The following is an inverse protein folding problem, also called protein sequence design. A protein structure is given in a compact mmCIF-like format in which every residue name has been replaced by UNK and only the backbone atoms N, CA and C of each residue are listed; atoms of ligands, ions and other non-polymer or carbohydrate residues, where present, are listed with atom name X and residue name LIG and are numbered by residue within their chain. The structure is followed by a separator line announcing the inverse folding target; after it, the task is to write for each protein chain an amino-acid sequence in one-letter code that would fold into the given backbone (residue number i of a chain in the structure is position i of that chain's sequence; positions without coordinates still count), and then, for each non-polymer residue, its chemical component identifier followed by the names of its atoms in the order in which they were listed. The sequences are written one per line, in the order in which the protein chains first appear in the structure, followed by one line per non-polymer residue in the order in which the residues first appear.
data_IF_026424651828
#
_entry.id   IF_026424651828
#
_cell.length_a   1.000
_cell.length_b   1.000
_cell.length_c   1.000
_cell.angle_alpha   90.00
_cell.angle_beta   90.00
_cell.angle_gamma   90.00
#
_symmetry.space_group_name_H-M   'P 1'
#
loop_
_entity.id
_entity.type
_entity.pdbx_description
1 polymer ?
#
# COMPACT_ATOMS: atom_id res chain seq x y z
N UNK A 1 -57.90 -80.26 34.96
CA UNK A 1 -57.32 -79.29 33.60
C UNK A 1 -57.45 -78.05 33.51
N UNK A 2 -57.25 -76.93 33.94
CA UNK A 2 -57.23 -75.83 33.84
C UNK A 2 -56.14 -74.91 33.07
N UNK A 3 -56.32 -74.37 32.11
CA UNK A 3 -55.30 -73.43 31.13
C UNK A 3 -55.39 -72.09 31.76
N UNK A 4 -54.34 -71.51 32.52
CA UNK A 4 -54.12 -70.07 32.32
C UNK A 4 -54.19 -69.49 31.36
N UNK A 5 -55.14 -68.00 31.11
CA UNK A 5 -55.05 -67.43 29.65
C UNK A 5 -53.86 -66.35 29.98
N UNK A 6 -53.15 -66.14 28.92
CA UNK A 6 -52.05 -64.88 29.08
C UNK A 6 -52.41 -64.09 28.53
N UNK A 7 -52.38 -62.96 29.40
CA UNK A 7 -52.73 -61.26 29.02
C UNK A 7 -51.85 -60.86 28.18
N UNK A 8 -52.25 -59.58 27.12
CA UNK A 8 -50.97 -59.00 26.32
C UNK A 8 -50.71 -58.06 27.17
N UNK A 9 -49.53 -57.40 27.16
CA UNK A 9 -48.98 -56.47 27.36
C UNK A 9 -49.63 -55.15 26.27
N UNK A 10 -50.10 -54.10 27.38
CA UNK A 10 -50.28 -53.17 26.17
C UNK A 10 -48.64 -52.65 25.64
N UNK A 11 -48.30 -51.73 24.37
CA UNK A 11 -47.26 -51.40 23.94
C UNK A 11 -47.03 -49.91 24.35
N UNK A 12 -45.31 -50.09 24.66
CA UNK A 12 -44.85 -49.10 25.02
C UNK A 12 -45.15 -47.89 24.05
N UNK A 13 -45.34 -46.95 24.72
CA UNK A 13 -45.54 -45.51 23.67
C UNK A 13 -44.50 -45.22 23.26
N UNK A 14 -44.68 -44.62 22.05
CA UNK A 14 -43.56 -43.76 21.21
C UNK A 14 -43.89 -42.45 21.88
N UNK A 15 -43.46 -41.66 23.05
CA UNK A 15 -43.77 -40.40 23.44
C UNK A 15 -42.39 -40.03 23.44
N UNK A 16 -41.56 -39.47 22.35
CA UNK A 16 -40.31 -38.76 22.77
C UNK A 16 -39.58 -38.34 21.83
N UNK A 17 -39.97 -38.56 20.03
CA UNK A 17 -39.24 -37.70 19.00
C UNK A 17 -39.91 -36.83 18.70
N UNK A 18 -41.11 -36.01 19.06
CA UNK A 18 -41.50 -35.09 18.19
C UNK A 18 -40.53 -33.25 18.78
N UNK A 19 -40.10 -33.82 19.99
CA UNK A 19 -39.25 -32.44 20.61
C UNK A 19 -37.49 -32.58 19.66
N UNK A 20 -37.10 -33.57 19.52
CA UNK A 20 -35.74 -33.42 17.99
C UNK A 20 -36.08 -33.09 17.02
N UNK A 21 -37.47 -33.30 16.31
CA UNK A 21 -37.44 -33.12 15.16
C UNK A 21 -37.54 -32.01 14.99
N UNK A 22 -38.24 -31.02 16.26
CA UNK A 22 -38.60 -29.52 15.98
C UNK A 22 -37.10 -28.68 16.37
N UNK A 23 -35.71 -29.35 17.20
CA UNK A 23 -34.97 -28.98 17.13
C UNK A 23 -34.08 -29.27 16.60
N UNK A 24 -33.72 -30.37 15.79
CA UNK A 24 -33.55 -30.46 14.55
C UNK A 24 -33.09 -29.79 12.81
N UNK A 25 -35.08 -29.34 13.06
CA UNK A 25 -35.25 -28.33 12.17
C UNK A 25 -34.78 -26.97 12.59
N UNK A 26 -35.09 -26.54 13.54
CA UNK A 26 -34.35 -25.11 14.12
C UNK A 26 -33.02 -24.92 13.71
N UNK A 27 -32.45 -26.05 14.08
CA UNK A 27 -30.85 -25.86 14.31
C UNK A 27 -30.37 -26.19 12.57
N UNK A 28 -30.97 -26.59 11.61
CA UNK A 28 -30.99 -26.73 10.08
C UNK A 28 -31.36 -25.36 9.66
N UNK A 29 -32.22 -24.67 9.98
CA UNK A 29 -32.62 -23.42 9.38
C UNK A 29 -31.17 -22.46 10.12
N UNK A 30 -31.26 -22.33 11.33
CA UNK A 30 -30.03 -21.26 11.77
C UNK A 30 -28.58 -21.98 11.35
N UNK A 31 -28.92 -22.84 10.93
CA UNK A 31 -27.23 -22.87 9.74
C UNK A 31 -27.38 -23.09 8.73
N UNK A 32 -28.63 -22.88 7.79
CA UNK A 32 -28.69 -22.53 6.49
C UNK A 32 -29.00 -20.58 6.58
N UNK A 33 -29.23 -20.19 7.51
CA UNK A 33 -29.15 -18.70 7.72
C UNK A 33 -27.52 -18.61 7.73
N UNK A 34 -26.68 -18.90 8.65
CA UNK A 34 -25.51 -18.41 9.23
C UNK A 34 -24.84 -18.76 7.75
N UNK A 35 -25.02 -19.83 6.98
CA UNK A 35 -24.65 -20.09 5.74
C UNK A 35 -24.66 -18.69 4.22
N UNK A 36 -25.88 -18.34 4.50
CA UNK A 36 -26.34 -17.60 3.30
C UNK A 36 -25.63 -16.03 4.03
N UNK A 37 -25.53 -15.71 5.38
CA UNK A 37 -24.94 -14.26 5.45
C UNK A 37 -22.86 -14.10 5.08
N UNK A 38 -22.48 -15.74 5.08
CA UNK A 38 -21.25 -15.71 5.10
C UNK A 38 -20.56 -14.90 3.67
N UNK A 39 -21.06 -15.25 2.74
CA UNK A 39 -20.44 -14.43 1.32
C UNK A 39 -20.67 -12.96 1.22
N UNK A 40 -21.91 -12.51 2.49
CA UNK A 40 -21.90 -11.05 2.31
C UNK A 40 -21.10 -10.49 2.93
N UNK A 41 -20.63 -10.77 4.42
CA UNK A 41 -19.96 -10.66 5.13
C UNK A 41 -17.99 -10.27 4.76
N UNK A 42 -17.47 -11.80 3.93
CA UNK A 42 -16.34 -11.38 3.01
C UNK A 42 -16.61 -10.62 2.16
N UNK A 43 -17.34 -10.70 1.28
CA UNK A 43 -17.66 -9.79 0.31
C UNK A 43 -17.27 -7.79 0.85
N UNK A 44 -17.98 -7.59 1.80
CA UNK A 44 -17.63 -6.80 2.43
C UNK A 44 -16.75 -6.06 3.17
N UNK A 45 -15.63 -7.47 3.84
CA UNK A 45 -14.32 -7.23 4.23
C UNK A 45 -13.37 -7.10 2.93
N UNK A 46 -13.61 -7.31 2.23
CA UNK A 46 -13.19 -7.41 0.87
C UNK A 46 -12.63 -6.08 0.14
N UNK A 47 -13.84 -4.93 0.08
CA UNK A 47 -14.38 -4.37 -0.30
C UNK A 47 -13.49 -3.00 0.61
N UNK A 48 -13.80 -3.31 2.01
CA UNK A 48 -13.28 -1.97 2.95
C UNK A 48 -11.28 -2.28 2.80
N UNK A 49 -11.15 -3.58 2.97
CA UNK A 49 -9.59 -3.74 2.14
C UNK A 49 -8.99 -3.15 1.01
N UNK A 50 -9.66 -3.27 0.31
CA UNK A 50 -9.71 -2.57 -1.11
C UNK A 50 -9.88 -1.20 -1.33
N UNK A 51 -10.47 -0.70 -0.50
CA UNK A 51 -10.82 0.62 -0.27
C UNK A 51 -9.66 1.93 0.28
N UNK A 52 -9.59 0.78 1.56
CA UNK A 52 -7.88 1.28 2.29
C UNK A 52 -6.57 1.37 1.60
N UNK A 53 -6.71 0.26 0.71
CA UNK A 53 -5.52 0.21 0.29
C UNK A 53 -5.22 0.99 -1.20
N UNK A 54 -6.41 1.81 -1.84
CA UNK A 54 -6.44 2.45 -2.54
C UNK A 54 -6.40 4.14 -1.75
N UNK A 55 -7.13 4.20 -0.96
CA UNK A 55 -6.76 5.20 0.57
C UNK A 55 -5.41 5.66 0.71
N UNK A 56 -4.37 4.32 0.78
CA UNK A 56 -3.65 4.30 1.47
C UNK A 56 -2.36 4.78 0.14
N UNK A 57 -2.38 4.18 -1.04
CA UNK A 57 -1.98 4.66 -2.11
C UNK A 57 -2.07 5.96 -2.91
N UNK A 58 -2.95 6.28 -2.36
CA UNK A 58 -3.43 7.92 -2.80
C UNK A 58 -2.92 8.60 -1.52
N UNK A 59 -3.12 8.51 -0.48
CA UNK A 59 -2.07 8.93 0.23
C UNK A 59 -0.60 9.03 0.48
N UNK A 60 -0.14 7.85 0.21
CA UNK A 60 1.35 8.18 -0.41
C UNK A 60 2.00 8.44 -1.71
N UNK A 61 0.71 8.61 -2.39
CA UNK A 61 1.32 9.31 -3.81
C UNK A 61 1.10 10.91 -3.41
N UNK A 62 0.28 10.94 -2.86
CA UNK A 62 -0.09 13.09 -2.65
C UNK A 62 0.55 13.25 -1.15
N UNK A 63 1.28 12.60 -0.32
CA UNK A 63 2.13 13.12 0.69
C UNK A 63 3.40 13.12 0.30
N UNK A 64 4.21 12.61 -0.77
CA UNK A 64 5.54 11.81 -1.40
C UNK A 64 5.88 13.19 -1.74
N UNK A 65 5.43 13.82 -2.73
CA UNK A 65 6.00 15.31 -3.94
C UNK A 65 6.09 16.66 -2.98
N UNK A 66 4.93 16.70 -2.20
CA UNK A 66 4.35 17.84 -1.55
C UNK A 66 5.40 18.03 -0.11
N UNK A 67 5.29 16.62 0.64
CA UNK A 67 6.79 17.05 1.47
C UNK A 67 7.77 17.12 1.36
N UNK A 68 8.25 16.47 0.39
CA UNK A 68 9.87 16.75 -0.17
C UNK A 68 10.17 18.00 -1.12
N UNK A 69 8.98 18.51 -1.51
CA UNK A 69 9.69 19.49 -2.25
C UNK A 69 9.32 21.13 -1.00
N UNK A 70 8.30 21.05 0.04
CA UNK A 70 8.28 21.79 1.05
C UNK A 70 9.95 22.25 1.97
N UNK A 71 10.62 21.05 1.97
CA UNK A 71 12.20 20.83 2.21
C UNK A 71 12.91 21.42 1.70
N UNK A 72 12.47 21.49 0.18
CA UNK A 72 13.79 21.52 -0.60
C UNK A 72 13.98 23.22 -0.62
N UNK A 73 15.41 23.77 -0.93
CA UNK A 73 15.76 24.87 -0.54
C UNK A 73 16.07 25.55 -2.33
N UNK A 74 16.08 24.60 -3.17
CA UNK A 74 16.02 24.78 -4.82
C UNK A 74 15.65 24.09 -5.36
N UNK A 75 15.09 23.61 -6.64
CA UNK A 75 14.63 23.06 -6.97
C UNK A 75 15.36 23.12 -8.50
N UNK A 76 16.01 21.70 -9.49
CA UNK A 76 16.30 22.19 -10.83
C UNK A 76 15.67 21.37 -12.18
N UNK A 77 15.41 21.89 -12.83
CA UNK A 77 14.68 21.17 -13.99
C UNK A 77 15.53 21.25 -14.85
N UNK A 78 16.14 20.00 -15.53
CA UNK A 78 17.38 20.09 -16.82
C UNK A 78 15.87 20.28 -18.50
N UNK A 79 16.50 22.16 -18.74
CA UNK A 79 15.87 21.86 -19.70
C UNK A 79 16.29 22.38 -21.11
N UNK A 80 15.86 22.29 -22.48
CA UNK A 80 17.09 22.28 -23.47
C UNK A 80 17.20 23.72 -23.70
N UNK A 81 19.10 24.01 -23.88
CA UNK A 81 19.58 25.18 -23.82
C UNK A 81 19.24 26.04 -22.47
N UNK A 82 19.34 25.40 -21.57
CA UNK A 82 19.62 25.84 -19.92
C UNK A 82 20.60 25.54 -19.75
N UNK A 83 20.95 26.01 -18.38
CA UNK A 83 21.89 26.02 -17.44
C UNK A 83 22.04 24.54 -17.36
N UNK A 84 23.81 24.34 -17.19
CA UNK A 84 24.12 23.12 -16.63
C UNK A 84 23.68 22.95 -15.12
N UNK A 85 23.67 21.67 -14.52
CA UNK A 85 23.28 21.49 -13.00
C UNK A 85 24.63 22.14 -12.45
N UNK A 86 25.45 21.92 -12.85
CA UNK A 86 26.83 22.30 -12.56
C UNK A 86 26.81 23.85 -12.33
N UNK A 87 26.48 24.60 -12.95
CA UNK A 87 26.03 25.85 -12.99
C UNK A 87 25.08 26.45 -12.39
N UNK A 88 24.15 25.41 -12.49
CA UNK A 88 22.98 26.52 -11.20
C UNK A 88 23.10 25.96 -9.73
N UNK A 89 24.16 24.93 -9.31
CA UNK A 89 24.70 24.74 -8.17
C UNK A 89 25.83 26.35 -8.02
N UNK A 90 26.36 26.80 -8.48
CA UNK A 90 27.42 27.16 -8.41
C UNK A 90 26.41 28.62 -7.79
N UNK A 91 25.32 29.08 -8.81
CA UNK A 91 24.57 30.01 -8.61
C UNK A 91 23.79 30.28 -6.91
N UNK A 92 23.46 28.54 -6.75
CA UNK A 92 23.16 28.46 -5.46
C UNK A 92 23.96 28.56 -4.18
N UNK A 93 25.05 28.95 -4.19
CA UNK A 93 26.07 28.26 -3.06
C UNK A 93 25.63 28.03 -2.04
N UNK A 94 25.72 26.29 -2.57
CA UNK A 94 25.33 25.60 -1.18
C UNK A 94 25.86 25.17 -0.34
N UNK A 95 25.35 25.43 0.84
CA UNK A 95 25.79 24.82 2.67
C UNK A 95 26.65 23.27 2.10
N UNK A 96 27.65 23.49 2.70
CA UNK A 96 28.46 21.91 2.87
C UNK A 96 27.59 20.86 3.10
N UNK A 97 26.59 21.25 4.41
CA UNK A 97 25.66 20.00 4.76
C UNK A 97 24.44 20.05 4.16
N UNK A 98 23.83 20.64 2.61
CA UNK A 98 23.13 20.34 1.97
C UNK A 98 23.76 19.14 0.66
N UNK A 99 22.19 18.35 0.76
CA UNK A 99 22.45 17.44 -0.45
C UNK A 99 21.32 17.68 -1.23
N UNK A 100 22.13 17.32 -2.77
CA UNK A 100 21.18 17.56 -3.76
C UNK A 100 20.55 15.69 -4.04
N UNK A 101 19.21 15.83 -3.98
CA UNK A 101 18.50 14.30 -4.70
C UNK A 101 18.06 14.75 -5.89
N UNK A 102 18.62 13.63 -6.62
CA UNK A 102 17.77 13.50 -8.14
C UNK A 102 17.05 12.55 -7.88
N UNK A 103 15.59 12.93 -8.45
CA UNK A 103 14.53 12.23 -9.32
C UNK A 103 14.86 12.02 -10.41
N UNK A 104 14.47 10.55 -10.80
CA UNK A 104 14.36 10.03 -11.84
C UNK A 104 12.76 9.41 -12.21
N UNK A 105 12.05 9.44 -12.64
CA UNK A 105 10.92 8.89 -12.89
C UNK A 105 11.09 8.10 -14.69
N UNK A 106 10.71 7.14 -14.61
CA UNK A 106 10.46 6.78 -16.18
C UNK A 106 9.20 5.63 -16.17
N UNK A 107 8.49 5.81 -17.47
CA UNK A 107 7.40 4.93 -17.84
C UNK A 107 8.13 3.85 -17.83
N UNK A 108 7.30 2.91 -17.94
CA UNK A 108 7.12 1.03 -18.31
C UNK A 108 8.52 0.86 -19.58
N UNK A 109 9.35 0.06 -18.87
CA UNK A 109 10.65 0.01 -20.00
C UNK A 109 11.44 0.66 -19.99
N UNK A 110 11.45 2.17 -19.34
CA UNK A 110 12.92 3.12 -19.59
C UNK A 110 13.60 2.84 -18.29
N UNK A 111 13.67 2.21 -17.76
CA UNK A 111 14.55 2.39 -16.57
C UNK A 111 15.82 2.28 -16.80
N UNK A 112 16.84 1.65 -17.52
CA UNK A 112 17.62 1.24 -17.99
C UNK A 112 17.99 3.48 -18.30
N UNK A 113 17.32 3.94 -19.35
CA UNK A 113 17.77 5.11 -19.42
C UNK A 113 17.60 6.86 -18.29
N UNK A 114 16.26 6.01 -17.56
CA UNK A 114 16.24 7.03 -15.90
C UNK A 114 17.66 6.70 -15.36
N UNK A 115 18.03 5.73 -15.20
CA UNK A 115 19.73 5.48 -14.64
C UNK A 115 20.68 6.08 -15.70
N UNK A 116 20.69 6.30 -16.82
CA UNK A 116 21.83 6.66 -17.48
C UNK A 116 21.56 8.29 -17.29
N UNK A 117 20.49 9.16 -17.39
CA UNK A 117 20.26 10.19 -17.03
C UNK A 117 20.73 10.43 -15.94
N UNK A 118 20.20 10.07 -14.73
CA UNK A 118 20.17 10.33 -13.55
C UNK A 118 22.13 10.12 -13.15
N UNK A 119 22.48 9.33 -13.95
CA UNK A 119 23.82 8.70 -13.36
C UNK A 119 25.05 10.18 -14.29
N UNK A 120 24.32 10.95 -15.69
CA UNK A 120 25.13 11.93 -16.03
C UNK A 120 25.12 12.92 -14.92
N UNK A 121 23.29 13.35 -14.59
CA UNK A 121 23.41 14.62 -13.57
C UNK A 121 24.40 14.54 -11.84
N UNK A 122 23.92 12.77 -11.53
CA UNK A 122 25.27 12.86 -10.63
C UNK A 122 26.45 13.29 -10.71
N UNK A 123 26.79 12.89 -11.97
CA UNK A 123 28.36 12.98 -12.23
C UNK A 123 28.73 14.20 -12.28
N UNK A 124 27.31 15.52 -12.87
CA UNK A 124 28.31 16.95 -12.89
C UNK A 124 27.89 17.36 -11.41
N UNK A 125 27.15 16.83 -10.53
CA UNK A 125 26.73 17.40 -9.61
C UNK A 125 27.92 17.03 -8.57
N UNK A 126 28.43 16.31 -8.75
CA UNK A 126 29.73 15.47 -7.59
C UNK A 126 30.80 16.30 -8.10
N UNK A 127 31.14 16.25 -9.46
CA UNK A 127 32.33 17.46 -10.50
C UNK A 127 32.27 18.90 -9.54
N UNK A 128 31.24 19.08 -9.23
CA UNK A 128 30.64 20.53 -8.67
C UNK A 128 30.95 20.57 -7.32
N UNK A 129 31.21 19.55 -6.68
CA UNK A 129 31.31 19.20 -5.39
C UNK A 129 29.97 19.10 -4.54
N UNK A 130 28.91 18.67 -4.52
CA UNK A 130 27.62 18.42 -4.31
C UNK A 130 27.99 16.97 -3.71
N UNK A 131 27.14 16.99 -2.91
CA UNK A 131 26.60 15.19 -1.92
C UNK A 131 25.43 15.25 -2.33
N UNK A 132 25.76 13.79 -3.14
CA UNK A 132 24.58 13.37 -4.10
C UNK A 132 23.32 12.69 -4.13
N UNK A 133 22.38 12.10 -3.64
CA UNK A 133 21.67 10.84 -3.99
C UNK A 133 20.53 10.76 -5.19
N UNK A 134 20.64 9.52 -5.57
CA UNK A 134 19.88 9.72 -6.39
C UNK A 134 18.27 8.66 -6.21
N UNK A 135 17.55 8.86 -6.61
CA UNK A 135 16.30 8.26 -6.19
C UNK A 135 15.51 7.76 -7.80
N UNK A 136 15.03 6.63 -8.02
CA UNK A 136 14.62 6.28 -9.38
C UNK A 136 13.41 5.81 -9.28
N UNK A 137 12.11 6.17 -9.61
CA UNK A 137 10.67 5.72 -9.46
C UNK A 137 10.12 5.28 -10.56
N UNK A 138 9.18 4.35 -10.95
CA UNK A 138 8.61 4.07 -11.74
C UNK A 138 7.01 5.32 -11.73
N UNK A 139 6.65 5.54 -13.19
CA UNK A 139 5.41 6.88 -13.15
C UNK A 139 5.13 6.15 -14.86
N UNK A 140 4.05 6.92 -15.46
CA UNK A 140 3.22 7.10 -16.07
C UNK A 140 4.09 8.21 -17.57
N UNK A 141 4.82 8.45 -17.11
CA UNK A 141 5.93 9.78 -18.02
C UNK A 141 7.56 9.87 -17.60
N UNK A 142 7.99 9.91 -18.12
CA UNK A 142 9.52 9.84 -17.82
C UNK A 142 9.88 11.14 -17.77
N UNK A 143 10.27 11.81 -15.86
CA UNK A 143 10.64 12.87 -15.26
C UNK A 143 12.15 12.49 -14.99
N UNK A 144 12.76 14.26 -15.04
CA UNK A 144 14.00 14.11 -14.11
C UNK A 144 14.13 15.47 -13.64
N UNK A 145 14.34 15.60 -12.50
CA UNK A 145 14.82 17.00 -11.62
C UNK A 145 15.01 16.65 -10.78
N UNK A 146 16.09 17.76 -10.22
CA UNK A 146 16.79 17.96 -8.87
C UNK A 146 16.31 18.58 -7.53
N UNK A 147 16.10 18.51 -6.38
CA UNK A 147 16.45 19.27 -5.24
C UNK A 147 17.50 19.25 -4.26
N UNK A 148 17.34 20.58 -4.11
CA UNK A 148 18.84 20.82 -3.24
C UNK A 148 18.23 20.93 -1.63
N UNK A 149 18.03 20.27 -0.67
CA UNK A 149 18.00 20.43 0.83
C UNK A 149 18.60 19.95 1.74
N UNK A 150 18.49 20.60 2.91
CA UNK A 150 19.16 20.52 3.87
C UNK A 150 18.99 18.59 4.46
N UNK A 151 19.84 18.09 4.17
CA UNK A 151 19.34 16.63 5.17
C UNK A 151 19.51 16.73 6.87
N UNK A 152 17.89 16.58 7.25
CA UNK A 152 17.60 16.86 8.72
C UNK A 152 18.73 15.69 9.28
N UNK A 153 19.48 16.23 10.30
CA UNK A 153 20.12 14.92 10.95
C UNK A 153 19.47 14.49 11.87
N UNK A 154 19.13 13.21 11.77
CA UNK A 154 18.24 12.48 12.40
C UNK A 154 18.98 11.59 13.84
N UNK A 155 20.37 12.57 14.20
CA UNK A 155 20.46 12.56 15.53
C UNK A 155 20.13 13.85 16.14
N UNK A 156 19.17 14.78 15.66
CA UNK A 156 19.15 15.87 16.59
C UNK A 156 17.25 16.03 17.68
N UNK A 157 17.02 14.77 17.08
CA UNK A 157 15.41 14.13 17.44
C UNK A 157 15.45 12.95 18.67
N UNK A 158 16.43 12.94 19.18
CA UNK A 158 16.61 12.12 20.54
C UNK A 158 16.63 13.26 21.46
#
# INVERSE_FOLDING_TARGET
MIRPSASPHPGAGRVGHGWQLIIADLALILFLLTLSALPAAEAEAGRQLAARAVQEKTARDTARPEAEIAAAQALFRPVAGGPSLGAWLKTQSPDPRATLTIFAVHAPGGEAEAWARAGTLAAEARAAGARVRTIITAGQEAEIYASLAYDADPTEAL
#
